data_IF_338766429640
#
_entry.id   IF_338766429640
#
_cell.length_a   1.000
_cell.length_b   1.000
_cell.length_c   1.000
_cell.angle_alpha   90.00
_cell.angle_beta   90.00
_cell.angle_gamma   90.00
#
_symmetry.space_group_name_H-M   'P 1'
#
loop_
_entity.id
_entity.type
_entity.pdbx_description
1 polymer ?
#
# COMPACT_ATOMS: atom_id res chain seq x y z
N UNK A 1 14.95 -12.46 -11.81
CA UNK A 1 16.04 -12.64 -11.12
C UNK A 1 16.45 -11.38 -10.09
N UNK A 2 15.49 -10.71 -10.34
CA UNK A 2 15.49 -9.28 -9.17
C UNK A 2 14.72 -9.56 -7.52
N UNK A 3 15.95 -9.42 -6.60
CA UNK A 3 14.98 -10.19 -5.54
C UNK A 3 13.43 -9.35 -5.32
N UNK A 4 13.52 -9.98 -4.27
CA UNK A 4 11.96 -9.43 -4.17
C UNK A 4 11.84 -7.82 -3.13
N UNK A 5 12.94 -7.54 -2.79
CA UNK A 5 12.92 -6.23 -1.83
C UNK A 5 12.79 -4.79 -3.14
N UNK A 6 12.95 -5.05 -4.61
CA UNK A 6 13.64 -4.19 -5.36
C UNK A 6 11.56 -3.70 -6.20
N UNK A 7 11.18 -4.93 -6.19
CA UNK A 7 9.40 -5.06 -6.76
C UNK A 7 8.57 -4.66 -5.52
N UNK A 8 9.06 -4.70 -4.16
CA UNK A 8 7.86 -4.13 -2.95
C UNK A 8 8.67 -2.77 -2.91
N UNK A 9 9.70 -2.66 -2.97
CA UNK A 9 9.85 -1.01 -3.15
C UNK A 9 8.91 -0.33 -4.02
N UNK A 10 9.34 -0.40 -5.10
CA UNK A 10 8.21 -0.27 -6.82
C UNK A 10 6.99 -0.43 -6.88
N UNK A 11 6.61 -1.58 -6.55
CA UNK A 11 4.95 -1.97 -5.90
C UNK A 11 4.46 -0.80 -5.24
N UNK A 12 5.19 -0.18 -3.76
CA UNK A 12 4.94 0.51 -2.81
C UNK A 12 4.48 1.67 -3.24
N UNK A 13 5.86 1.87 -4.30
CA UNK A 13 5.82 3.64 -4.62
C UNK A 13 4.87 4.13 -5.55
N UNK A 14 4.45 3.01 -6.48
CA UNK A 14 3.33 3.22 -7.71
C UNK A 14 2.04 3.72 -6.95
N UNK A 15 1.67 2.39 -5.94
CA UNK A 15 0.44 2.51 -5.31
C UNK A 15 0.19 3.68 -4.41
N UNK A 16 1.67 4.18 -3.35
CA UNK A 16 1.60 5.70 -2.84
C UNK A 16 1.13 6.81 -4.07
N UNK A 17 1.74 6.91 -5.34
CA UNK A 17 1.88 7.63 -6.23
C UNK A 17 -0.09 7.34 -6.38
N UNK A 18 -0.18 6.70 -7.18
CA UNK A 18 -1.90 6.29 -7.39
C UNK A 18 -2.40 7.11 -5.86
N UNK A 19 -2.37 7.22 -4.94
CA UNK A 19 -3.28 7.64 -3.97
C UNK A 19 -3.05 8.97 -3.33
N UNK A 20 -1.77 9.49 -4.23
CA UNK A 20 -1.58 10.84 -3.88
C UNK A 20 -2.02 11.66 -5.07
N UNK A 21 -2.09 11.10 -6.42
CA UNK A 21 -3.18 11.42 -7.57
C UNK A 21 -4.58 11.47 -7.09
N UNK A 22 -5.22 10.47 -6.57
CA UNK A 22 -6.54 10.50 -6.06
C UNK A 22 -6.57 11.67 -4.97
N UNK A 23 -5.71 11.81 -4.35
CA UNK A 23 -5.81 13.06 -3.27
C UNK A 23 -5.91 14.66 -3.98
N UNK A 24 -5.77 15.12 -4.88
CA UNK A 24 -6.42 15.79 -6.06
C UNK A 24 -7.55 16.56 -5.99
N UNK A 25 -8.19 16.62 -4.23
CA UNK A 25 -9.26 16.55 -4.63
C UNK A 25 -10.14 17.97 -5.27
N UNK A 26 -9.16 19.17 -5.46
CA UNK A 26 -9.56 20.32 -5.65
C UNK A 26 -9.38 20.61 -7.34
N UNK A 27 -9.40 19.80 -7.85
CA UNK A 27 -9.57 19.77 -9.54
C UNK A 27 -11.04 20.23 -9.87
N UNK A 28 -11.30 20.82 -10.93
CA UNK A 28 -12.92 20.49 -11.54
C UNK A 28 -13.02 19.17 -11.27
N UNK A 29 -14.28 18.81 -11.80
CA UNK A 29 -14.86 17.57 -11.70
C UNK A 29 -14.48 16.39 -12.65
N UNK A 30 -14.64 17.18 -13.79
CA UNK A 30 -15.04 16.24 -15.08
C UNK A 30 -12.69 16.01 -15.03
N UNK A 31 -12.02 17.14 -14.95
CA UNK A 31 -10.50 16.86 -14.83
C UNK A 31 -10.25 15.67 -13.82
N UNK A 32 -10.97 15.85 -12.41
CA UNK A 32 -10.79 15.18 -11.42
C UNK A 32 -11.18 14.05 -10.93
N UNK A 33 -12.50 13.31 -12.17
CA UNK A 33 -12.73 12.16 -12.88
C UNK A 33 -11.49 11.16 -13.37
N UNK A 34 -10.89 12.18 -14.51
CA UNK A 34 -9.98 11.41 -14.88
C UNK A 34 -8.79 11.24 -14.36
N UNK A 35 -8.54 12.28 -13.45
CA UNK A 35 -7.29 11.78 -12.68
C UNK A 35 -7.51 10.68 -11.58
N UNK A 36 -8.58 10.25 -11.04
CA UNK A 36 -8.91 9.55 -9.57
C UNK A 36 -8.61 8.53 -11.06
N UNK A 37 -9.17 7.99 -12.24
CA UNK A 37 -9.19 6.79 -12.97
C UNK A 37 -8.14 6.54 -12.83
N UNK A 38 -6.98 7.29 -13.84
CA UNK A 38 -5.39 7.51 -13.54
C UNK A 38 -4.92 6.84 -12.34
N UNK A 39 -5.12 7.67 -10.90
CA UNK A 39 -5.02 6.94 -9.77
C UNK A 39 -5.14 5.66 -9.40
N UNK A 40 -6.24 4.93 -9.71
CA UNK A 40 -6.89 4.12 -9.57
C UNK A 40 -5.78 2.93 -10.07
N UNK A 41 -5.68 3.08 -11.08
CA UNK A 41 -4.75 2.33 -12.53
C UNK A 41 -3.37 1.99 -11.77
N UNK A 42 -3.10 3.24 -11.13
CA UNK A 42 -1.48 3.04 -10.38
C UNK A 42 -1.85 2.02 -8.73
N UNK A 43 -2.41 2.18 -8.96
CA UNK A 43 -2.79 2.20 -7.25
C UNK A 43 -3.11 0.36 -7.50
N UNK A 44 -3.59 0.31 -8.13
CA UNK A 44 -3.79 -1.80 -8.39
C UNK A 44 -2.59 -2.12 -9.29
N UNK A 45 -2.12 -1.40 -10.05
CA UNK A 45 -0.41 -2.19 -11.05
C UNK A 45 0.33 -2.19 -9.06
N UNK A 46 0.28 -1.30 -8.44
CA UNK A 46 1.36 -1.18 -7.41
C UNK A 46 1.15 -2.18 -6.57
N UNK A 47 -0.15 -2.67 -5.83
CA UNK A 47 -0.63 -3.36 -5.04
C UNK A 47 -0.35 -5.03 -5.84
N UNK A 48 -0.44 -5.41 -7.51
CA UNK A 48 -0.18 -6.15 -8.02
C UNK A 48 1.28 -6.77 -8.05
N UNK A 49 2.61 -5.14 -7.90
CA UNK A 49 3.76 -5.98 -8.02
C UNK A 49 3.77 -5.81 -6.69
N UNK A 50 3.39 -5.42 -5.04
CA UNK A 50 3.67 -5.30 -4.25
C UNK A 50 3.59 -6.84 -3.57
N UNK A 51 2.16 -7.35 -4.08
CA UNK A 51 1.47 -8.33 -3.23
C UNK A 51 2.25 -9.90 -3.78
N UNK A 52 2.58 -10.06 -4.80
CA UNK A 52 3.31 -11.11 -5.21
C UNK A 52 4.74 -11.24 -4.30
N UNK A 53 5.44 -10.98 -4.33
CA UNK A 53 7.00 -10.50 -3.73
C UNK A 53 6.60 -10.89 -2.21
N UNK A 54 6.22 -9.95 -1.87
CA UNK A 54 5.82 -9.72 -0.67
C UNK A 54 5.00 -11.02 0.78
N UNK A 55 4.35 -12.00 -0.46
CA UNK A 55 3.62 -13.23 -0.23
C UNK A 55 4.61 -14.33 -0.11
N UNK A 56 5.98 -13.95 -1.42
CA UNK A 56 6.70 -15.26 -1.49
C UNK A 56 7.86 -14.71 -0.34
N UNK A 57 8.00 -14.03 -0.32
CA UNK A 57 8.53 -13.56 0.95
C UNK A 57 8.94 -14.00 2.25
N UNK A 58 7.57 -13.39 2.57
CA UNK A 58 7.10 -14.36 3.98
C UNK A 58 6.91 -15.54 3.75
N UNK A 59 6.37 -16.55 2.82
CA UNK A 59 6.23 -17.79 2.67
C UNK A 59 7.74 -18.77 2.84
N UNK A 60 8.93 -17.57 2.07
CA UNK A 60 10.11 -18.41 2.10
C UNK A 60 10.78 -18.28 2.90
N UNK A 61 10.75 -17.47 3.95
CA UNK A 61 11.52 -17.12 4.88
C UNK A 61 11.15 -18.32 6.45
N UNK A 62 10.15 -19.16 6.05
CA UNK A 62 9.50 -20.60 6.93
C UNK A 62 10.02 -21.78 6.39
N UNK A 63 10.40 -22.10 7.24
CA UNK A 63 10.93 -23.71 7.08
C UNK A 63 9.86 -24.28 6.40
N UNK A 64 10.06 -25.55 5.61
CA UNK A 64 9.04 -26.48 4.87
C UNK A 64 7.84 -26.69 5.70
N UNK A 65 7.91 -27.47 6.83
CA UNK A 65 6.75 -27.98 7.47
C UNK A 65 5.82 -26.51 8.44
N UNK A 66 6.52 -25.21 8.16
CA UNK A 66 5.95 -24.07 8.91
C UNK A 66 5.30 -23.22 8.27
N UNK A 67 5.63 -23.54 6.39
CA UNK A 67 4.93 -22.73 5.44
C UNK A 67 3.31 -22.31 6.07
N UNK A 68 3.01 -23.38 6.44
CA UNK A 68 1.55 -22.91 6.72
C UNK A 68 0.68 -21.76 7.93
N UNK A 69 1.82 -21.67 8.59
CA UNK A 69 1.68 -21.16 9.98
C UNK A 69 1.92 -19.86 9.15
N UNK A 70 3.46 -19.75 8.38
CA UNK A 70 3.59 -18.47 8.08
C UNK A 70 2.88 -17.34 7.48
N UNK A 71 2.20 -18.22 6.22
CA UNK A 71 0.86 -17.88 5.52
C UNK A 71 -0.09 -17.17 6.08
N UNK A 72 -0.39 -17.81 7.65
CA UNK A 72 -1.61 -17.43 8.07
C UNK A 72 -0.91 -16.25 8.81
N UNK A 73 -0.19 -16.11 9.35
CA UNK A 73 0.59 -15.09 10.16
C UNK A 73 0.33 -13.61 9.43
N UNK A 74 0.99 -13.83 8.07
CA UNK A 74 1.17 -13.19 6.92
C UNK A 74 -0.54 -12.79 6.66
N UNK A 75 -1.21 -13.76 6.45
CA UNK A 75 -2.69 -12.81 6.03
C UNK A 75 -3.38 -12.29 7.19
N UNK A 76 -3.21 -12.40 8.12
CA UNK A 76 -3.68 -11.78 9.56
C UNK A 76 -3.23 -10.77 9.86
N UNK A 77 -1.72 -10.39 9.84
CA UNK A 77 -1.01 -9.14 9.87
C UNK A 77 -1.61 -8.19 8.27
N UNK A 78 -1.62 -8.66 7.40
CA UNK A 78 -2.01 -8.03 5.76
C UNK A 78 -3.71 -7.58 6.62
N UNK A 79 -4.71 -8.74 6.70
CA UNK A 79 -6.26 -7.87 7.04
C UNK A 79 -5.90 -7.15 8.36
N UNK A 80 -5.52 -7.29 9.61
CA UNK A 80 -5.33 -6.02 10.39
C UNK A 80 -4.89 -4.97 9.96
N UNK A 81 -3.38 -4.78 9.12
CA UNK A 81 -3.19 -3.66 8.90
C UNK A 81 -4.36 -2.58 7.75
N UNK A 82 -5.37 -3.65 6.96
CA UNK A 82 -5.65 -2.93 6.04
C UNK A 82 -7.01 -2.79 7.29
N UNK A 83 -7.57 -2.93 8.15
CA UNK A 83 -8.04 -2.57 9.16
C UNK A 83 -8.27 -1.36 9.87
N UNK A 84 -6.83 -1.27 9.88
CA UNK A 84 -6.29 -0.07 10.80
C UNK A 84 -6.43 0.92 9.98
N UNK A 85 -5.77 0.83 9.10
CA UNK A 85 -5.73 1.82 7.93
C UNK A 85 -7.13 2.35 7.16
N UNK A 86 -8.46 1.47 7.07
CA UNK A 86 -9.51 1.97 7.08
C UNK A 86 -9.76 2.32 8.17
N UNK A 87 -9.83 2.41 9.06
CA UNK A 87 -10.75 2.93 10.16
C UNK A 87 -9.74 4.29 10.62
N UNK A 88 -8.44 4.42 10.56
CA UNK A 88 -7.80 5.71 10.52
C UNK A 88 -8.30 6.91 9.46
N UNK A 89 -8.11 6.39 8.38
CA UNK A 89 -8.46 7.18 7.24
C UNK A 89 -10.01 7.57 7.29
N UNK A 90 -10.89 7.09 7.78
CA UNK A 90 -12.02 6.98 7.93
C UNK A 90 -12.43 7.96 8.88
N UNK A 91 -11.78 7.75 9.89
CA UNK A 91 -11.74 8.84 11.64
C UNK A 91 -11.24 10.60 10.89
N UNK A 92 -9.96 10.55 10.17
CA UNK A 92 -9.89 11.56 9.31
C UNK A 92 -10.90 12.35 8.71
N UNK A 93 -11.32 11.30 7.78
CA UNK A 93 -12.24 11.89 6.95
C UNK A 93 -13.70 12.57 7.42
N UNK A 94 -13.91 11.60 8.48
CA UNK A 94 -15.01 12.03 9.76
C UNK A 94 -14.85 13.39 10.11
N UNK A 95 -13.66 13.51 10.76
CA UNK A 95 -12.86 14.37 11.58
C UNK A 95 -13.25 16.09 11.19
N UNK A 96 -12.75 15.75 9.80
CA UNK A 96 -12.89 16.68 8.58
C UNK A 96 -13.61 17.62 8.05
N UNK A 97 -15.01 16.30 7.88
CA UNK A 97 -15.93 16.80 7.12
C UNK A 97 -16.53 18.20 7.34
N UNK A 98 -16.43 19.01 8.54
CA UNK A 98 -16.76 20.23 8.69
C UNK A 98 -15.51 21.02 7.63
N UNK A 99 -15.05 21.13 7.27
CA UNK A 99 -13.93 21.85 6.78
C UNK A 99 -14.02 22.04 5.15
N UNK A 100 -15.19 20.83 4.94
CA UNK A 100 -15.65 20.61 3.59
C UNK A 100 -15.42 18.82 2.56
N UNK A 101 -15.98 18.55 2.20
CA UNK A 101 -15.64 16.86 1.64
C UNK A 101 -14.56 16.89 0.98
N UNK A 102 -14.18 17.86 -0.13
CA UNK A 102 -13.03 17.83 -1.25
C UNK A 102 -11.60 17.34 0.50
N UNK A 103 -11.54 18.93 1.36
CA UNK A 103 -10.48 18.79 2.07
C UNK A 103 -10.71 17.51 2.74
N UNK A 104 -11.88 16.85 3.36
CA UNK A 104 -11.64 15.84 4.02
C UNK A 104 -11.13 14.26 3.15
N UNK A 105 -11.61 14.49 2.50
CA UNK A 105 -11.57 13.32 1.23
C UNK A 105 -9.74 13.36 0.81
N UNK A 106 -9.17 14.40 0.82
CA UNK A 106 -7.77 14.70 0.52
C UNK A 106 -6.89 14.38 2.01
N UNK A 107 -7.60 14.82 2.70
CA UNK A 107 -6.63 14.08 4.29
C UNK A 107 -6.86 12.64 4.45
N UNK A 108 -7.94 11.79 4.33
CA UNK A 108 -8.12 10.39 4.50
C UNK A 108 -6.92 10.10 3.81
N UNK A 109 -7.03 10.49 2.05
CA UNK A 109 -6.12 9.54 1.58
C UNK A 109 -4.22 10.35 1.16
N UNK A 110 -4.35 11.37 1.94
CA UNK A 110 -2.75 11.66 2.80
C UNK A 110 -2.17 10.37 3.32
N UNK A 111 -3.36 10.37 4.25
CA UNK A 111 -3.14 9.29 5.65
C UNK A 111 -2.48 7.63 4.95
N UNK A 112 -2.97 7.71 3.48
CA UNK A 112 -2.95 6.55 3.19
C UNK A 112 -1.33 6.35 2.25
N UNK A 113 -0.69 7.57 1.82
CA UNK A 113 0.18 8.11 1.12
C UNK A 113 1.17 7.60 2.57
N UNK A 114 1.17 8.76 3.35
CA UNK A 114 2.05 8.61 5.11
C UNK A 114 2.07 7.00 5.05
N UNK A 115 0.81 5.76 5.47
CA UNK A 115 1.33 4.59 5.55
C UNK A 115 2.13 4.15 4.32
N UNK A 116 1.96 4.71 2.84
CA UNK A 116 3.19 3.85 1.99
C UNK A 116 4.35 4.08 2.46
N UNK A 117 4.90 5.33 2.70
CA UNK A 117 6.25 5.96 3.35
C UNK A 117 6.63 5.15 4.34
N UNK A 118 5.49 4.49 5.31
CA UNK A 118 6.41 4.04 6.44
C UNK A 118 6.51 2.58 5.65
N UNK A 119 5.69 1.85 4.78
CA UNK A 119 5.90 0.79 4.07
C UNK A 119 7.41 0.14 3.71
N UNK A 120 7.19 1.58 2.35
CA UNK A 120 8.72 1.61 2.07
C UNK A 120 9.77 1.53 2.83
N UNK A 121 9.81 2.59 3.82
CA UNK A 121 10.81 2.03 4.85
C UNK A 121 10.88 1.32 5.93
N UNK A 122 10.03 0.16 6.32
CA UNK A 122 9.88 -0.89 6.51
C UNK A 122 10.38 -1.60 5.89
N UNK A 123 9.98 -1.65 4.57
CA UNK A 123 10.79 -2.68 3.49
C UNK A 123 12.30 -2.28 3.38
N UNK A 124 12.69 -1.14 3.28
CA UNK A 124 14.22 -0.98 2.91
C UNK A 124 14.97 -1.34 4.03
N UNK A 125 14.18 -1.10 5.67
CA UNK A 125 15.11 -1.40 6.75
C UNK A 125 14.92 -3.17 7.28
N UNK A 126 14.05 -3.75 6.90
CA UNK A 126 13.70 -5.02 7.25
C UNK A 126 14.22 -6.23 6.39
N UNK A 127 13.54 -5.79 5.32
CA UNK A 127 13.23 -7.12 3.54
C UNK A 127 15.09 -6.77 3.51
N UNK A 128 15.98 -8.32 3.82
CA UNK A 128 17.13 -8.25 3.41
C UNK A 128 17.70 -8.34 1.20
N UNK A 129 18.31 -7.51 1.32
CA UNK A 129 18.62 -7.24 -0.36
C UNK A 129 18.31 -9.05 -1.28
N UNK A 130 19.24 -9.62 -0.19
CA UNK A 130 18.83 -11.15 -1.23
C UNK A 130 17.17 -11.65 -1.02
N UNK A 131 16.28 -11.89 -0.44
CA UNK A 131 15.10 -12.06 -0.01
C UNK A 131 14.37 -12.14 -1.55
N UNK A 132 13.79 -13.73 -1.74
CA UNK A 132 13.53 -13.88 -2.94
C UNK A 132 14.07 -14.33 -4.08
N UNK A 133 15.60 -13.90 -4.40
CA UNK A 133 16.33 -14.79 -4.80
C UNK A 133 16.53 -16.21 -4.61
N UNK A 134 15.85 -16.61 -5.36
CA UNK A 134 16.30 -18.54 -5.24
C UNK A 134 17.57 -18.74 -6.26
N UNK A 135 18.31 -18.99 -5.25
CA UNK A 135 20.10 -19.44 -6.04
C UNK A 135 20.07 -20.81 -6.64
#
# INVERSE_FOLDING_TARGET
KVGAKKPMVWGTLTTGIGVAIMALTFLPNTTYVVVVFVGYILFGLGLGFYATPSTDTAISSASADKIGVASGIYKMASSLGGAFGMAISASVYTALLPLGGAVAASAGLLVNVAFCVLAILSIMLMVPENAGKHG
#
